data_IF_004642542097
#
_entry.id   IF_004642542097
#
_cell.length_a   1.000
_cell.length_b   1.000
_cell.length_c   1.000
_cell.angle_alpha   90.00
_cell.angle_beta   90.00
_cell.angle_gamma   90.00
#
_symmetry.space_group_name_H-M   'P 1'
#
loop_
_entity.id
_entity.type
_entity.pdbx_description
1 polymer ?
#
# COMPACT_ATOMS: atom_id res chain seq x y z
N UNK A 1 -80.41 50.29 -53.12
CA UNK A 1 -80.60 49.39 -52.42
C UNK A 1 -79.09 48.48 -53.20
N UNK A 2 -78.77 47.49 -52.40
CA UNK A 2 -77.62 47.46 -52.58
C UNK A 2 -77.55 45.65 -53.55
N UNK A 3 -77.47 45.21 -54.68
CA UNK A 3 -77.67 44.17 -55.07
C UNK A 3 -77.25 42.98 -54.43
N UNK A 4 -78.17 41.70 -54.94
CA UNK A 4 -77.33 40.43 -54.23
C UNK A 4 -76.16 39.70 -54.80
N UNK A 5 -75.56 40.41 -55.99
CA UNK A 5 -74.14 40.46 -56.51
C UNK A 5 -73.00 41.07 -55.12
N UNK A 6 -73.20 42.23 -54.75
CA UNK A 6 -72.76 43.14 -53.97
C UNK A 6 -72.76 42.11 -52.43
N UNK A 7 -73.69 41.96 -52.28
CA UNK A 7 -73.43 41.41 -51.03
C UNK A 7 -72.90 39.63 -50.83
N UNK A 8 -72.73 38.95 -51.67
CA UNK A 8 -71.87 37.49 -52.02
C UNK A 8 -70.71 38.28 -52.23
N UNK A 9 -70.36 39.48 -52.90
CA UNK A 9 -68.95 39.99 -53.31
C UNK A 9 -68.16 40.60 -51.62
N UNK A 10 -69.09 41.18 -51.14
CA UNK A 10 -68.53 41.31 -49.64
C UNK A 10 -68.29 40.03 -48.46
N UNK A 11 -69.23 39.01 -48.61
CA UNK A 11 -69.04 37.37 -48.18
C UNK A 11 -67.78 37.15 -48.70
N UNK A 12 -67.63 36.63 -49.60
CA UNK A 12 -66.40 35.80 -50.49
C UNK A 12 -64.91 36.58 -49.67
N UNK A 13 -65.31 38.61 -50.11
CA UNK A 13 -64.05 39.09 -49.24
C UNK A 13 -63.50 38.84 -47.99
N UNK A 14 -65.15 38.96 -47.22
CA UNK A 14 -64.62 38.83 -45.52
C UNK A 14 -63.91 37.20 -45.24
N UNK A 15 -64.64 36.21 -46.00
CA UNK A 15 -64.22 34.82 -45.83
C UNK A 15 -62.70 34.34 -46.10
N UNK A 16 -62.36 35.01 -47.56
CA UNK A 16 -61.06 35.12 -48.22
C UNK A 16 -59.71 35.72 -46.58
N UNK A 17 -60.31 36.98 -46.81
CA UNK A 17 -59.62 37.97 -45.16
C UNK A 17 -59.44 36.84 -43.69
N UNK A 18 -60.46 35.99 -43.21
CA UNK A 18 -60.39 35.20 -42.30
C UNK A 18 -59.92 34.19 -42.52
N UNK A 19 -59.76 33.82 -44.12
CA UNK A 19 -58.83 32.30 -44.15
C UNK A 19 -57.57 32.52 -44.04
N UNK A 20 -56.79 34.23 -44.86
CA UNK A 20 -55.62 34.41 -44.82
C UNK A 20 -55.46 34.69 -42.94
N UNK A 21 -56.04 35.23 -42.47
CA UNK A 21 -56.05 35.16 -41.00
C UNK A 21 -55.75 33.96 -40.39
N UNK A 22 -56.43 33.12 -40.61
CA UNK A 22 -56.26 31.76 -40.26
C UNK A 22 -55.19 31.18 -40.68
N UNK A 23 -54.72 31.44 -41.76
CA UNK A 23 -53.73 30.60 -41.96
C UNK A 23 -52.22 31.14 -41.75
N UNK A 24 -52.39 32.58 -41.46
CA UNK A 24 -51.26 33.40 -40.91
C UNK A 24 -50.92 32.92 -39.29
N UNK A 25 -52.28 33.00 -38.21
CA UNK A 25 -51.88 32.25 -37.20
C UNK A 25 -51.45 31.01 -37.05
N UNK A 26 -51.74 29.97 -37.27
CA UNK A 26 -51.41 28.26 -37.78
C UNK A 26 -49.67 28.66 -38.62
N UNK A 27 -49.33 28.93 -39.24
CA UNK A 27 -48.02 29.42 -39.23
C UNK A 27 -46.80 30.18 -38.43
N UNK A 28 -47.93 31.02 -37.60
CA UNK A 28 -47.10 31.51 -36.66
C UNK A 28 -47.23 30.47 -35.76
N UNK A 29 -48.41 29.68 -35.16
CA UNK A 29 -47.95 28.91 -34.29
C UNK A 29 -47.01 27.79 -34.83
N UNK A 30 -46.80 27.18 -35.46
CA UNK A 30 -46.36 25.90 -36.07
C UNK A 30 -44.41 26.94 -36.08
N UNK A 31 -44.27 27.80 -36.16
CA UNK A 31 -42.92 28.28 -36.33
C UNK A 31 -42.43 28.55 -34.60
N UNK A 32 -43.49 28.99 -34.06
CA UNK A 32 -43.32 29.05 -32.41
C UNK A 32 -43.19 27.22 -31.52
N UNK A 33 -43.87 26.41 -32.09
CA UNK A 33 -43.73 25.21 -31.89
C UNK A 33 -42.62 24.86 -32.35
N UNK A 34 -41.79 25.27 -33.36
CA UNK A 34 -40.44 24.50 -34.04
C UNK A 34 -39.53 25.25 -32.98
N UNK A 35 -39.59 26.74 -32.58
CA UNK A 35 -38.45 27.08 -31.79
C UNK A 35 -38.72 26.82 -30.47
N UNK A 36 -39.52 26.37 -29.86
CA UNK A 36 -40.31 25.68 -28.61
C UNK A 36 -39.36 24.25 -28.66
N UNK A 37 -39.36 23.41 -29.93
CA UNK A 37 -38.54 22.26 -29.77
C UNK A 37 -37.02 22.09 -29.87
N UNK A 38 -36.64 23.16 -30.91
CA UNK A 38 -35.77 23.12 -30.71
C UNK A 38 -34.80 23.91 -29.82
N UNK A 39 -35.49 24.59 -28.86
CA UNK A 39 -34.93 25.32 -27.72
C UNK A 39 -34.55 24.23 -26.57
N UNK A 40 -35.91 23.50 -26.40
CA UNK A 40 -36.02 22.07 -25.52
C UNK A 40 -34.61 21.01 -25.95
N UNK A 41 -34.69 20.83 -27.30
CA UNK A 41 -33.12 20.23 -27.72
C UNK A 41 -32.29 20.54 -27.43
N UNK A 42 -31.72 21.81 -27.51
CA UNK A 42 -30.73 22.26 -27.04
C UNK A 42 -30.51 22.18 -25.41
N UNK A 43 -31.48 22.80 -24.64
CA UNK A 43 -31.25 22.57 -23.12
C UNK A 43 -31.10 20.94 -22.47
N UNK A 44 -31.86 19.83 -23.24
CA UNK A 44 -31.51 18.66 -23.17
C UNK A 44 -30.32 18.07 -23.49
N UNK A 45 -29.65 18.42 -24.45
CA UNK A 45 -28.25 18.26 -24.93
C UNK A 45 -27.14 19.08 -23.86
N UNK A 46 -27.25 20.23 -23.45
CA UNK A 46 -26.32 20.72 -22.70
C UNK A 46 -26.64 19.97 -21.25
N UNK A 47 -27.84 20.08 -20.47
CA UNK A 47 -27.90 19.22 -19.59
C UNK A 47 -26.65 17.44 -19.74
N UNK A 48 -27.70 16.87 -20.55
CA UNK A 48 -26.63 15.87 -21.00
C UNK A 48 -25.24 15.74 -20.88
N UNK A 49 -24.48 16.97 -21.73
CA UNK A 49 -23.32 16.65 -21.79
C UNK A 49 -22.58 17.07 -20.06
N UNK A 50 -23.12 18.04 -19.67
CA UNK A 50 -22.71 18.46 -17.93
C UNK A 50 -22.87 16.76 -17.40
N UNK A 51 -23.94 16.24 -17.69
CA UNK A 51 -23.99 14.85 -16.47
C UNK A 51 -22.90 14.20 -17.38
N UNK A 52 -22.00 14.11 -18.86
CA UNK A 52 -21.51 12.95 -18.54
C UNK A 52 -20.39 13.48 -18.22
N UNK A 53 -19.74 14.48 -17.99
CA UNK A 53 -18.68 15.47 -17.84
C UNK A 53 -17.95 14.75 -16.60
N UNK A 54 -19.55 15.09 -15.14
CA UNK A 54 -20.19 14.89 -14.04
C UNK A 54 -19.11 13.35 -13.78
N UNK A 55 -19.67 12.45 -14.16
CA UNK A 55 -20.13 11.38 -14.16
C UNK A 55 -18.71 10.82 -14.38
N UNK A 56 -18.12 11.22 -15.79
CA UNK A 56 -16.56 11.07 -15.91
C UNK A 56 -15.60 11.33 -15.07
N UNK A 57 -15.32 12.81 -14.35
CA UNK A 57 -15.05 12.98 -13.38
C UNK A 57 -14.79 12.26 -11.88
N UNK A 58 -16.43 11.19 -11.41
CA UNK A 58 -15.71 10.35 -10.26
C UNK A 58 -16.40 9.42 -10.77
N UNK A 59 -16.50 8.78 -11.77
CA UNK A 59 -15.43 7.27 -12.57
C UNK A 59 -13.91 7.77 -12.59
N UNK A 60 -13.13 8.37 -12.98
CA UNK A 60 -11.86 8.63 -12.97
C UNK A 60 -11.07 8.86 -11.19
N UNK A 61 -12.07 9.14 -10.80
CA UNK A 61 -12.00 9.40 -8.86
C UNK A 61 -11.96 8.14 -8.12
N UNK A 62 -13.00 7.69 -8.75
CA UNK A 62 -13.27 6.08 -8.09
C UNK A 62 -12.19 5.31 -8.69
N UNK A 63 -11.66 5.31 -10.05
CA UNK A 63 -10.99 4.46 -10.21
C UNK A 63 -9.36 5.02 -9.99
N UNK A 64 -8.71 5.65 -9.44
CA UNK A 64 -7.82 6.08 -8.82
C UNK A 64 -7.60 5.97 -7.20
N UNK A 65 -8.77 6.44 -6.72
CA UNK A 65 -8.79 5.77 -5.28
C UNK A 65 -8.84 4.02 -5.34
N UNK A 66 -9.73 3.81 -5.75
CA UNK A 66 -9.58 2.36 -5.90
C UNK A 66 -8.17 1.54 -6.27
N UNK A 67 -7.07 2.24 -7.54
CA UNK A 67 -5.77 1.75 -7.73
C UNK A 67 -5.47 2.50 -6.14
N UNK A 68 -5.37 3.43 -5.54
CA UNK A 68 -4.13 3.39 -4.42
C UNK A 68 -4.56 2.37 -3.31
N UNK A 69 -5.78 2.10 -3.10
CA UNK A 69 -5.96 1.05 -2.05
C UNK A 69 -5.71 -0.08 -2.28
N UNK A 70 -5.45 -1.11 -3.97
CA UNK A 70 -4.92 -2.00 -3.97
C UNK A 70 -3.50 -1.68 -3.82
N UNK A 71 -2.73 -0.77 -4.16
CA UNK A 71 -1.76 -0.37 -4.40
C UNK A 71 -1.19 -0.40 -2.74
N UNK A 72 -2.01 0.24 -1.84
CA UNK A 72 -1.82 0.56 -0.19
C UNK A 72 -1.29 -1.48 0.54
N UNK A 73 -3.05 -2.23 -0.20
CA UNK A 73 -3.13 -3.41 0.59
C UNK A 73 -2.06 -4.41 0.00
N UNK A 74 -1.69 -4.29 -1.43
CA UNK A 74 -0.40 -4.98 -1.85
C UNK A 74 0.69 -4.83 -1.26
N UNK A 75 1.13 -3.19 -1.16
CA UNK A 75 2.63 -2.80 -0.39
C UNK A 75 2.56 -3.75 1.77
N UNK A 76 1.45 -3.31 2.23
CA UNK A 76 1.18 -4.21 3.33
C UNK A 76 0.97 -5.26 3.25
N UNK A 77 0.67 -6.07 2.20
CA UNK A 77 0.94 -7.58 2.52
C UNK A 77 2.03 -7.99 1.85
N UNK A 78 2.42 -7.30 1.56
CA UNK A 78 4.98 -7.62 0.53
C UNK A 78 4.96 -7.38 2.29
N UNK A 79 5.00 -6.38 2.81
CA UNK A 79 5.93 -5.92 4.03
C UNK A 79 5.68 -7.01 5.32
N UNK A 80 4.26 -7.47 5.37
CA UNK A 80 4.12 -8.56 6.23
C UNK A 80 4.45 -10.11 5.85
N UNK A 81 4.28 -10.47 4.37
CA UNK A 81 5.48 -11.05 3.92
C UNK A 81 6.88 -11.37 4.18
N UNK A 82 7.72 -10.29 4.10
CA UNK A 82 9.23 -9.97 4.23
C UNK A 82 9.61 -9.78 5.97
N UNK A 83 8.35 -9.33 6.67
CA UNK A 83 8.62 -9.14 8.23
C UNK A 83 8.09 -11.21 8.79
N UNK A 84 7.98 -11.63 7.92
CA UNK A 84 7.63 -12.82 8.39
C UNK A 84 8.78 -14.18 7.97
N UNK A 85 9.18 -13.98 6.60
CA UNK A 85 10.29 -14.47 5.96
C UNK A 85 11.55 -14.02 6.89
N UNK A 86 11.92 -12.76 7.61
CA UNK A 86 12.73 -11.84 8.31
C UNK A 86 12.83 -12.89 9.29
N UNK A 87 11.76 -13.04 10.11
CA UNK A 87 11.35 -13.54 11.36
C UNK A 87 11.83 -15.12 11.20
N UNK A 88 11.45 -15.77 9.99
CA UNK A 88 12.00 -17.26 9.92
C UNK A 88 13.36 -17.75 9.43
N UNK A 89 14.14 -16.76 9.28
CA UNK A 89 15.65 -16.62 9.42
C UNK A 89 16.19 -16.15 10.44
N UNK A 90 15.84 -15.21 10.67
CA UNK A 90 16.77 -15.16 12.21
C UNK A 90 16.10 -16.11 12.89
N UNK A 91 15.16 -17.12 13.07
CA UNK A 91 15.22 -17.83 13.93
C UNK A 91 15.78 -18.95 13.69
N UNK A 92 16.23 -19.25 12.38
CA UNK A 92 17.33 -20.50 11.40
C UNK A 92 18.31 -19.94 11.91
N UNK A 93 19.34 -19.06 11.91
CA UNK A 93 20.34 -18.80 12.45
C UNK A 93 20.85 -18.88 13.49
N UNK A 94 19.47 -18.38 14.45
CA UNK A 94 19.60 -19.14 16.17
C UNK A 94 19.81 -19.68 16.71
N UNK A 95 18.87 -20.83 15.96
CA UNK A 95 19.07 -22.26 15.76
C UNK A 95 20.09 -22.79 15.33
N UNK A 96 20.99 -22.12 14.36
CA UNK A 96 22.33 -22.64 14.08
C UNK A 96 23.09 -22.32 14.78
N UNK A 97 22.90 -21.10 15.18
CA UNK A 97 24.16 -21.20 16.42
C UNK A 97 24.03 -21.49 17.50
N UNK A 98 22.95 -21.78 18.49
CA UNK A 98 22.53 -22.66 19.49
C UNK A 98 23.51 -24.35 19.33
N UNK A 99 22.91 -24.54 17.70
CA UNK A 99 23.45 -26.03 17.66
C UNK A 99 25.40 -26.33 17.69
N UNK A 100 25.98 -24.98 16.79
CA UNK A 100 27.15 -24.68 16.50
C UNK A 100 28.04 -24.32 18.08
N UNK A 101 27.38 -23.95 19.10
CA UNK A 101 27.53 -23.00 20.19
C UNK A 101 29.09 -23.87 20.79
N UNK A 102 28.77 -25.31 21.16
CA UNK A 102 30.37 -25.85 20.92
C UNK A 102 30.98 -25.46 20.14
N UNK A 103 30.99 -25.80 19.27
CA UNK A 103 32.14 -25.46 18.37
C UNK A 103 33.08 -23.99 18.75
N UNK A 104 32.13 -23.31 18.40
CA UNK A 104 31.88 -21.44 18.54
C UNK A 104 32.90 -21.45 20.34
N UNK A 105 32.14 -21.98 21.05
CA UNK A 105 32.76 -22.01 22.38
C UNK A 105 34.11 -22.65 22.57
N UNK A 106 34.61 -23.10 21.52
CA UNK A 106 35.85 -24.05 22.58
C UNK A 106 36.92 -23.06 21.45
N UNK A 107 36.71 -22.46 20.42
CA UNK A 107 37.60 -21.48 19.69
C UNK A 107 37.27 -20.22 20.40
N UNK A 108 36.27 -19.60 20.96
CA UNK A 108 36.08 -18.47 22.24
C UNK A 108 37.55 -18.41 23.01
N UNK A 109 36.69 -19.81 24.10
CA UNK A 109 37.85 -20.12 24.99
C UNK A 109 39.54 -20.41 24.59
N UNK A 110 39.65 -21.12 23.59
CA UNK A 110 41.13 -21.27 23.13
C UNK A 110 41.83 -19.55 22.87
N UNK A 111 41.01 -18.71 22.22
CA UNK A 111 40.97 -17.07 22.22
C UNK A 111 41.35 -17.03 23.69
N UNK A 112 40.59 -17.12 24.67
CA UNK A 112 40.79 -15.88 25.94
C UNK A 112 42.13 -16.91 26.39
N UNK A 113 42.64 -17.98 26.35
CA UNK A 113 43.29 -18.91 26.83
C UNK A 113 44.91 -18.17 25.95
N UNK A 114 44.95 -18.06 25.10
CA UNK A 114 46.13 -16.91 24.18
C UNK A 114 46.33 -16.15 24.35
N UNK A 115 45.25 -14.77 25.14
CA UNK A 115 45.14 -13.69 25.19
C UNK A 115 45.48 -13.01 26.64
N UNK A 116 44.96 -14.28 27.68
CA UNK A 116 44.46 -13.99 29.19
C UNK A 116 45.01 -14.95 29.63
N UNK A 117 46.37 -14.78 30.46
CA UNK A 117 46.72 -15.73 31.58
C UNK A 117 45.85 -16.31 32.42
N UNK A 118 44.93 -15.86 33.10
CA UNK A 118 43.87 -15.95 34.50
C UNK A 118 42.91 -14.72 34.00
N UNK A 119 41.73 -15.17 35.20
CA UNK A 119 40.57 -14.78 35.83
C UNK A 119 39.30 -15.58 35.57
N UNK A 120 38.20 -14.98 35.83
CA UNK A 120 37.06 -16.61 36.33
C UNK A 120 36.13 -15.93 34.86
N UNK A 121 35.44 -17.35 34.61
CA UNK A 121 35.13 -17.67 33.92
C UNK A 121 33.54 -18.37 34.46
N UNK A 122 32.45 -18.26 33.75
CA UNK A 122 31.49 -19.07 34.11
C UNK A 122 30.77 -19.28 32.55
N UNK A 123 30.91 -21.10 32.62
CA UNK A 123 30.70 -21.50 31.03
C UNK A 123 29.86 -22.35 31.09
N UNK A 124 28.82 -22.75 29.87
CA UNK A 124 28.05 -23.91 29.85
C UNK A 124 28.69 -25.11 30.25
N UNK A 125 27.64 -26.47 30.98
CA UNK A 125 28.43 -26.74 31.63
C UNK A 125 28.82 -28.42 30.98
N UNK A 126 28.47 -28.46 29.76
CA UNK A 126 28.55 -29.78 28.65
C UNK A 126 29.92 -29.25 27.73
N UNK A 127 31.16 -27.28 28.11
CA UNK A 127 32.03 -27.60 27.42
C UNK A 127 32.97 -28.58 28.20
N UNK A 128 34.17 -28.36 27.28
CA UNK A 128 35.17 -28.80 28.28
C UNK A 128 36.27 -27.81 29.11
N UNK A 129 36.94 -28.32 30.28
CA UNK A 129 37.86 -27.46 30.92
C UNK A 129 38.70 -27.74 30.91
N UNK A 130 39.21 -28.78 29.97
CA UNK A 130 40.81 -28.87 29.64
C UNK A 130 41.70 -27.68 29.27
N UNK A 131 42.88 -27.52 29.78
CA UNK A 131 43.78 -26.67 30.02
C UNK A 131 43.35 -25.06 30.67
N UNK A 132 42.06 -24.93 31.31
CA UNK A 132 41.62 -23.92 32.02
C UNK A 132 42.11 -23.77 33.50
N UNK A 133 43.23 -24.26 33.43
CA UNK A 133 43.64 -24.47 35.21
C UNK A 133 43.95 -23.16 36.25
N UNK A 134 44.34 -22.00 34.93
CA UNK A 134 44.62 -20.88 35.38
C UNK A 134 43.64 -19.95 35.41
N UNK A 135 42.30 -20.59 35.10
CA UNK A 135 40.81 -19.64 35.52
C UNK A 135 40.24 -20.39 36.53
N UNK A 136 39.57 -19.57 37.09
CA UNK A 136 38.40 -20.25 37.97
C UNK A 136 37.24 -20.40 37.36
N UNK A 137 36.92 -21.34 37.06
CA UNK A 137 36.05 -21.72 36.28
C UNK A 137 34.87 -21.76 37.27
N UNK A 138 33.54 -21.48 36.97
CA UNK A 138 32.03 -21.85 37.45
C UNK A 138 31.32 -22.36 36.33
N UNK A 139 30.46 -23.70 36.45
CA UNK A 139 29.55 -24.60 35.71
C UNK A 139 28.63 -23.55 35.73
N UNK A 140 27.63 -23.74 34.54
CA UNK A 140 26.38 -23.30 34.78
C UNK A 140 25.40 -23.94 33.56
N UNK A 141 24.26 -23.87 33.89
CA UNK A 141 23.28 -24.86 32.47
C UNK A 141 23.14 -23.60 31.73
N UNK A 142 23.09 -22.74 31.44
CA UNK A 142 22.94 -21.59 30.24
C UNK A 142 24.00 -21.86 28.77
N UNK A 143 24.14 -21.83 28.05
CA UNK A 143 25.00 -22.15 26.80
C UNK A 143 25.40 -20.71 26.76
N UNK A 144 26.23 -20.13 27.60
CA UNK A 144 27.09 -19.06 27.12
C UNK A 144 28.41 -19.14 27.86
N UNK A 145 29.42 -18.34 27.98
CA UNK A 145 30.14 -17.59 28.41
C UNK A 145 30.66 -16.94 28.80
N UNK A 146 30.73 -16.29 30.15
CA UNK A 146 31.16 -15.44 30.58
C UNK A 146 32.57 -15.10 31.36
N UNK A 147 33.39 -14.16 30.97
CA UNK A 147 34.85 -14.05 31.59
C UNK A 147 34.63 -12.65 32.11
N UNK A 148 35.87 -12.70 32.71
CA UNK A 148 35.63 -11.53 33.77
C UNK A 148 36.48 -11.33 34.12
N UNK A 149 37.68 -10.34 34.20
CA UNK A 149 39.10 -9.74 34.65
C UNK A 149 39.32 -8.47 35.18
N UNK A 150 39.40 -7.83 36.17
CA UNK A 150 39.41 -6.66 36.54
C UNK A 150 38.14 -5.85 36.18
N UNK A 151 38.25 -4.83 35.65
CA UNK A 151 37.07 -4.14 34.67
C UNK A 151 36.65 -4.63 33.45
N UNK A 152 37.21 -5.52 33.23
CA UNK A 152 36.59 -6.58 31.46
C UNK A 152 35.15 -7.29 31.75
N UNK A 153 34.30 -7.52 31.49
CA UNK A 153 33.61 -8.62 31.45
C UNK A 153 33.25 -9.13 29.33
N UNK A 154 33.70 -10.37 29.31
CA UNK A 154 33.11 -10.26 27.73
C UNK A 154 32.20 -11.64 28.06
N UNK A 155 30.85 -11.51 27.69
CA UNK A 155 30.16 -12.44 26.82
C UNK A 155 30.05 -12.51 25.58
N UNK A 156 29.73 -14.20 25.95
CA UNK A 156 29.39 -15.13 24.47
C UNK A 156 28.69 -15.91 24.61
N UNK A 157 27.39 -15.44 23.99
CA UNK A 157 25.96 -16.69 23.91
C UNK A 157 25.84 -16.32 22.82
N UNK A 158 24.76 -17.16 21.98
CA UNK A 158 24.30 -17.06 20.76
C UNK A 158 23.01 -16.24 20.52
N UNK A 159 22.26 -15.34 21.41
CA UNK A 159 22.06 -14.09 21.50
C UNK A 159 22.61 -13.00 21.44
N UNK A 160 23.72 -12.96 21.93
CA UNK A 160 24.66 -11.83 22.18
C UNK A 160 25.13 -11.66 20.62
N UNK A 161 25.69 -12.81 19.92
CA UNK A 161 25.85 -13.14 18.91
C UNK A 161 24.76 -12.24 17.67
N UNK A 162 23.79 -13.04 17.95
CA UNK A 162 22.66 -12.59 16.92
C UNK A 162 22.29 -10.78 16.81
N UNK A 163 22.64 -10.32 18.42
CA UNK A 163 22.57 -8.93 18.83
C UNK A 163 23.57 -7.87 18.13
N UNK A 164 24.76 -8.72 17.88
CA UNK A 164 25.69 -8.09 17.82
C UNK A 164 25.68 -8.09 15.83
N UNK A 165 25.67 -8.69 15.71
CA UNK A 165 25.49 -9.36 13.90
C UNK A 165 24.12 -8.91 13.43
N UNK A 166 23.26 -8.40 13.95
CA UNK A 166 21.69 -8.21 14.00
C UNK A 166 21.72 -7.36 12.23
N UNK A 167 22.62 -6.06 12.01
CA UNK A 167 22.62 -5.45 11.71
C UNK A 167 23.02 -5.59 10.03
N UNK A 168 24.21 -6.52 10.24
CA UNK A 168 24.25 -7.61 8.79
C UNK A 168 23.74 -8.51 8.58
N UNK A 169 22.88 -8.92 9.30
CA UNK A 169 22.37 -10.11 9.22
C UNK A 169 20.97 -9.56 7.79
N UNK A 170 20.51 -7.87 8.41
CA UNK A 170 19.55 -7.13 7.93
C UNK A 170 19.75 -6.93 6.81
N UNK A 171 21.22 -6.19 7.02
CA UNK A 171 21.88 -5.91 5.00
C UNK A 171 21.69 -7.29 4.05
N UNK A 172 22.29 -8.03 4.74
CA UNK A 172 22.65 -9.36 3.51
C UNK A 172 21.05 -9.80 3.32
N UNK A 173 20.39 -9.83 3.90
CA UNK A 173 18.57 -9.98 3.97
C UNK A 173 18.25 -9.28 2.88
N UNK A 174 18.19 -8.03 2.91
CA UNK A 174 17.95 -6.62 1.82
C UNK A 174 18.73 -7.07 0.73
N UNK A 175 19.37 -7.42 0.38
CA UNK A 175 20.44 -7.39 -0.46
C UNK A 175 19.74 -8.87 -1.82
N UNK A 176 19.22 -10.24 -0.76
CA UNK A 176 18.63 -11.66 -1.61
C UNK A 176 17.14 -11.25 -1.53
N UNK A 177 16.61 -10.57 -0.23
CA UNK A 177 15.02 -10.21 -0.69
C UNK A 177 14.58 -9.21 -1.67
N UNK A 178 15.42 -8.39 -2.16
CA UNK A 178 14.89 -7.31 -3.10
C UNK A 178 14.56 -6.38 -2.20
N UNK A 179 14.84 -5.77 -0.95
CA UNK A 179 14.09 -4.46 -0.23
C UNK A 179 15.16 -3.64 -0.69
#
# INVERSE_FOLDING_TARGET
>A
MYSESDFENFSKKITASALNRAEKIVEEAKARAEEKVHEAEKEAAEILAESEEILGKELRSFEEERRAKIESETERERQHFLSGLKSGVLEGVERELEERFGESAEIFLEWLKKRFGEGELQIYEKLDTEGLDSFKVVKTGRKSIVFSKDNLIMEFDPRSLMEEYGELIDEELAKRIGV
#
